data_IF_316077405422
#
_entry.id   IF_316077405422
#
_cell.length_a   1.000
_cell.length_b   1.000
_cell.length_c   1.000
_cell.angle_alpha   90.00
_cell.angle_beta   90.00
_cell.angle_gamma   90.00
#
_symmetry.space_group_name_H-M   'P 1'
#
loop_
_entity.id
_entity.type
_entity.pdbx_description
1 polymer ?
#
# COMPACT_ATOMS: atom_id res chain seq x y z
N UNK A 1 2.90 -23.63 28.98
CA UNK A 1 2.96 -22.25 29.87
C UNK A 1 2.38 -22.89 31.14
N UNK A 2 2.99 -22.50 31.95
CA UNK A 2 2.77 -23.36 33.48
C UNK A 2 2.27 -22.38 34.34
N UNK A 3 2.08 -21.24 34.66
CA UNK A 3 1.45 -20.46 35.05
C UNK A 3 1.43 -18.37 34.20
N UNK A 4 0.50 -17.72 35.05
CA UNK A 4 0.19 -16.33 34.53
C UNK A 4 1.60 -15.45 34.23
N UNK A 5 2.50 -16.02 35.47
CA UNK A 5 3.58 -14.77 35.27
C UNK A 5 4.57 -14.83 33.88
N UNK A 6 4.12 -16.38 33.48
CA UNK A 6 4.93 -16.35 32.02
C UNK A 6 4.72 -15.45 31.08
N UNK A 7 3.23 -15.39 30.68
CA UNK A 7 2.47 -14.77 29.77
C UNK A 7 2.60 -13.10 30.23
N UNK A 8 2.70 -12.61 31.79
CA UNK A 8 3.11 -11.77 31.91
C UNK A 8 4.49 -10.97 31.62
N UNK A 9 5.36 -11.88 31.76
CA UNK A 9 6.44 -11.49 31.50
C UNK A 9 6.91 -11.09 29.76
N UNK A 10 6.03 -11.95 28.87
CA UNK A 10 6.40 -11.88 27.50
C UNK A 10 5.35 -10.51 27.12
N UNK A 11 4.33 -10.26 27.58
CA UNK A 11 3.55 -8.97 27.80
C UNK A 11 4.08 -8.17 28.28
N UNK A 12 4.96 -8.34 29.23
CA UNK A 12 6.24 -7.14 29.80
C UNK A 12 7.21 -6.79 28.37
N UNK A 13 7.72 -7.89 28.22
CA UNK A 13 8.81 -7.49 26.91
C UNK A 13 8.21 -6.94 25.89
N UNK A 14 6.98 -7.61 25.43
CA UNK A 14 6.65 -6.88 23.87
C UNK A 14 6.11 -5.57 23.90
N UNK A 15 5.33 -4.55 25.30
CA UNK A 15 5.37 -3.61 25.82
C UNK A 15 6.14 -2.55 25.74
N UNK A 16 7.55 -3.14 26.16
CA UNK A 16 8.77 -2.17 26.43
C UNK A 16 9.37 -2.46 25.10
N UNK A 17 9.15 -3.21 24.44
CA UNK A 17 10.17 -3.42 23.28
C UNK A 17 9.55 -2.62 22.02
N UNK A 18 10.67 -1.73 21.59
CA UNK A 18 10.13 -1.25 19.69
C UNK A 18 9.61 -1.96 18.75
N UNK A 19 10.50 -3.51 19.09
CA UNK A 19 9.71 -4.62 18.09
C UNK A 19 9.04 -4.90 17.89
N UNK A 20 8.69 -6.42 17.33
CA UNK A 20 8.58 -7.80 18.11
C UNK A 20 9.04 -8.84 18.43
N UNK A 21 9.03 -8.42 19.80
CA UNK A 21 9.80 -9.62 20.75
C UNK A 21 9.62 -11.49 20.14
N UNK A 22 10.10 -12.17 19.85
CA UNK A 22 10.48 -13.17 19.66
C UNK A 22 9.25 -14.31 20.55
N UNK A 23 8.70 -14.84 20.43
CA UNK A 23 7.66 -15.53 20.86
C UNK A 23 8.39 -17.03 21.25
N UNK A 24 8.13 -17.95 22.17
CA UNK A 24 8.48 -19.40 22.46
C UNK A 24 7.44 -19.92 21.50
N UNK A 25 8.24 -21.21 20.98
CA UNK A 25 7.54 -21.87 20.10
C UNK A 25 6.17 -22.54 20.54
N UNK A 26 5.22 -22.52 19.41
CA UNK A 26 3.66 -23.00 20.56
C UNK A 26 3.37 -22.37 21.26
N UNK A 27 3.27 -21.15 20.82
CA UNK A 27 3.03 -20.30 22.23
C UNK A 27 1.46 -20.16 22.10
N UNK A 28 0.81 -19.78 21.11
CA UNK A 28 -0.77 -19.89 21.36
C UNK A 28 -1.44 -21.24 21.95
N UNK A 29 -1.00 -22.27 20.93
CA UNK A 29 -1.18 -23.48 22.02
C UNK A 29 -1.26 -23.44 23.36
N UNK A 30 -0.12 -23.38 23.58
CA UNK A 30 0.52 -23.58 25.22
C UNK A 30 -0.55 -22.49 26.02
N UNK A 31 -1.06 -21.51 25.64
CA UNK A 31 -1.77 -20.43 26.15
C UNK A 31 -3.05 -20.97 25.92
N UNK A 32 -3.25 -21.38 24.98
CA UNK A 32 -4.89 -22.45 25.36
C UNK A 32 -4.97 -22.99 26.08
N UNK A 33 -4.44 -24.19 26.20
CA UNK A 33 -4.07 -25.31 27.40
C UNK A 33 -4.17 -24.60 28.94
N UNK A 34 -3.57 -23.69 28.46
CA UNK A 34 -3.19 -23.56 29.73
C UNK A 34 -4.86 -22.48 30.51
N UNK A 35 -5.29 -21.36 29.28
CA UNK A 35 -7.29 -21.16 29.64
C UNK A 35 -7.75 -22.56 29.90
N UNK A 36 -7.50 -23.42 29.26
CA UNK A 36 -8.46 -24.48 29.25
C UNK A 36 -8.43 -25.41 30.62
N UNK A 37 -7.42 -25.56 30.88
CA UNK A 37 -7.04 -25.66 32.56
C UNK A 37 -7.44 -24.74 33.54
N UNK A 38 -7.55 -23.90 33.24
CA UNK A 38 -8.14 -22.81 34.37
C UNK A 38 -9.80 -22.89 34.13
N UNK A 39 -10.19 -23.03 33.14
CA UNK A 39 -11.81 -23.34 32.82
C UNK A 39 -12.34 -24.22 33.75
N UNK A 40 -11.40 -25.53 33.83
CA UNK A 40 -11.99 -26.94 34.12
C UNK A 40 -11.58 -26.47 35.51
N UNK A 41 -10.63 -25.85 35.79
CA UNK A 41 -10.59 -25.45 37.32
C UNK A 41 -11.59 -25.25 38.01
N UNK A 42 -12.19 -23.95 37.50
CA UNK A 42 -13.25 -23.03 37.79
C UNK A 42 -14.58 -24.09 37.86
N UNK A 43 -15.11 -25.11 37.51
CA UNK A 43 -15.94 -25.91 36.91
C UNK A 43 -16.09 -26.87 38.53
N UNK A 44 -14.98 -27.24 38.82
CA UNK A 44 -14.73 -28.12 40.12
C UNK A 44 -14.15 -27.29 41.48
N UNK A 45 -14.24 -25.94 41.59
CA UNK A 45 -13.49 -25.13 42.65
C UNK A 45 -15.13 -24.52 43.26
N UNK A 46 -14.69 -24.27 44.45
CA UNK A 46 -15.69 -23.14 45.60
C UNK A 46 -15.26 -22.48 46.35
N UNK A 47 -15.79 -21.24 46.81
CA UNK A 47 -15.53 -20.40 47.59
C UNK A 47 -14.21 -19.93 47.16
N UNK A 48 -13.55 -19.44 48.02
CA UNK A 48 -12.41 -18.28 47.70
C UNK A 48 -11.49 -18.85 46.73
N UNK A 49 -11.38 -19.96 46.31
CA UNK A 49 -10.64 -20.56 45.44
C UNK A 49 -11.39 -20.54 43.84
N UNK A 50 -12.70 -20.62 43.93
CA UNK A 50 -13.25 -20.10 42.61
C UNK A 50 -13.33 -18.81 42.18
N UNK A 51 -12.94 -17.76 43.24
CA UNK A 51 -12.43 -16.94 42.69
C UNK A 51 -11.07 -16.03 42.90
N UNK A 52 -10.28 -16.64 43.17
CA UNK A 52 -8.91 -16.60 42.68
C UNK A 52 -8.70 -17.39 41.18
N UNK A 53 -9.37 -18.19 40.94
CA UNK A 53 -8.99 -18.78 39.75
C UNK A 53 -9.86 -18.17 38.79
N UNK A 54 -11.07 -17.81 39.00
CA UNK A 54 -11.69 -16.72 38.51
C UNK A 54 -11.09 -15.62 37.60
N UNK A 55 -9.98 -15.08 38.41
CA UNK A 55 -9.59 -13.25 38.75
C UNK A 55 -8.47 -14.17 37.82
N UNK A 56 -7.84 -15.34 38.11
CA UNK A 56 -6.28 -15.67 37.46
C UNK A 56 -6.67 -15.61 35.85
N UNK A 57 -8.10 -16.35 35.43
CA UNK A 57 -8.30 -16.36 34.45
C UNK A 57 -8.90 -14.67 33.61
N UNK A 58 -9.59 -14.36 34.13
CA UNK A 58 -9.78 -12.68 33.50
C UNK A 58 -8.10 -12.36 33.44
N UNK A 59 -7.67 -12.19 33.88
CA UNK A 59 -6.24 -11.61 34.13
C UNK A 59 -5.48 -11.93 33.17
N UNK A 60 -5.15 -13.17 32.61
CA UNK A 60 -4.47 -13.85 31.68
C UNK A 60 -5.12 -13.50 30.02
N UNK A 61 -6.66 -13.31 30.08
CA UNK A 61 -7.51 -13.10 28.50
C UNK A 61 -7.17 -12.16 28.71
N UNK A 62 -6.99 -10.90 29.74
CA UNK A 62 -6.45 -9.62 29.59
C UNK A 62 -5.38 -9.18 28.81
N UNK A 63 -4.71 -10.13 29.42
CA UNK A 63 -2.86 -9.41 28.88
C UNK A 63 -2.82 -10.63 27.42
N UNK A 64 -3.42 -11.35 27.15
CA UNK A 64 -3.55 -12.12 26.01
C UNK A 64 -3.91 -11.05 25.07
N UNK A 65 -4.77 -10.63 24.99
CA UNK A 65 -6.11 -10.10 24.50
C UNK A 65 -4.69 -8.17 23.85
N UNK A 66 -4.40 -7.53 25.51
CA UNK A 66 -2.91 -7.02 24.83
C UNK A 66 -2.26 -7.01 24.02
N UNK A 67 -1.22 -8.50 24.26
CA UNK A 67 -0.35 -8.76 23.88
C UNK A 67 -0.38 -9.20 22.00
N UNK A 68 -1.69 -9.68 22.02
CA UNK A 68 -2.55 -9.39 20.55
C UNK A 68 -2.57 -8.39 20.10
N UNK A 69 -2.68 -7.33 20.79
CA UNK A 69 -3.28 -6.47 19.98
C UNK A 69 -1.79 -5.61 19.59
N UNK A 70 -0.80 -5.73 20.89
CA UNK A 70 0.13 -4.84 20.20
C UNK A 70 1.01 -5.89 19.37
N UNK A 71 0.99 -6.30 19.15
CA UNK A 71 2.49 -7.30 18.30
C UNK A 71 1.06 -6.92 16.94
N UNK A 72 0.12 -7.43 16.69
CA UNK A 72 -1.02 -7.14 15.39
C UNK A 72 -0.46 -5.86 14.86
N UNK A 73 -0.58 -4.79 15.39
CA UNK A 73 -0.08 -3.31 15.35
C UNK A 73 1.55 -3.09 14.96
N UNK A 74 2.36 -3.68 15.53
CA UNK A 74 3.44 -3.42 14.88
C UNK A 74 3.78 -4.61 13.83
N UNK A 75 2.97 -5.85 13.71
CA UNK A 75 3.31 -6.23 12.22
C UNK A 75 2.03 -5.89 10.99
N UNK A 76 1.20 -4.62 11.37
CA UNK A 76 0.47 -3.81 10.61
C UNK A 76 1.90 -2.97 9.99
N UNK A 77 2.61 -2.19 11.13
CA UNK A 77 3.87 -1.34 10.92
C UNK A 77 5.02 -1.53 9.97
N UNK A 78 4.91 -2.88 10.36
CA UNK A 78 6.22 -3.29 9.62
C UNK A 78 5.86 -3.52 8.02
N UNK A 79 4.64 -4.67 8.14
CA UNK A 79 3.69 -4.86 6.32
C UNK A 79 3.88 -3.36 5.59
N UNK A 80 3.10 -2.34 6.19
CA UNK A 80 3.02 -1.59 5.36
C UNK A 80 4.22 -0.59 5.07
N UNK A 81 5.60 -1.06 5.78
CA UNK A 81 6.64 -0.33 5.19
C UNK A 81 7.10 -1.30 4.31
N UNK A 82 7.00 -2.30 3.79
CA UNK A 82 7.15 -3.54 2.56
C UNK A 82 8.15 -4.68 3.35
N UNK A 83 8.00 -4.60 4.75
CA UNK A 83 8.68 -5.78 5.93
C UNK A 83 8.07 -6.61 5.91
N UNK A 84 8.76 -7.48 6.08
CA UNK A 84 8.06 -9.09 6.74
C UNK A 84 8.53 -9.32 8.45
N UNK A 85 7.16 -9.32 8.55
CA UNK A 85 7.31 -9.38 10.41
C UNK A 85 7.63 -10.99 10.46
N UNK A 86 8.45 -10.78 11.81
CA UNK A 86 9.40 -11.64 12.21
C UNK A 86 8.31 -12.42 13.34
N UNK A 87 8.23 -14.35 13.13
CA UNK A 87 7.46 -15.52 13.91
C UNK A 87 8.29 -16.49 13.79
N UNK A 88 8.24 -16.70 14.85
CA UNK A 88 8.44 -18.38 15.43
C UNK A 88 7.57 -19.35 15.53
N UNK A 89 6.49 -18.51 15.87
CA UNK A 89 5.03 -19.29 16.09
C UNK A 89 4.75 -19.32 14.84
N UNK A 90 4.16 -20.66 14.36
CA UNK A 90 3.30 -20.73 13.10
C UNK A 90 2.22 -20.17 12.52
N UNK A 91 1.33 -20.42 14.14
CA UNK A 91 -0.35 -19.52 14.17
C UNK A 91 0.01 -18.21 13.99
N UNK A 92 0.86 -17.58 14.32
CA UNK A 92 1.48 -15.93 14.10
C UNK A 92 1.88 -15.61 13.11
N UNK A 93 2.53 -16.74 12.41
CA UNK A 93 3.02 -16.19 11.17
C UNK A 93 2.08 -16.48 10.22
N UNK A 94 1.10 -17.22 9.95
CA UNK A 94 0.09 -17.40 9.38
C UNK A 94 -0.71 -15.65 9.54
N UNK A 95 -1.03 -15.52 10.99
CA UNK A 95 -1.59 -14.46 10.57
C UNK A 95 -1.60 -13.20 10.18
N UNK A 96 0.20 -13.02 10.66
CA UNK A 96 1.05 -11.93 10.02
C UNK A 96 0.93 -12.38 8.28
N UNK A 97 0.77 -13.13 7.74
CA UNK A 97 0.83 -13.20 6.23
C UNK A 97 -0.46 -12.55 5.65
N UNK A 98 -1.72 -13.22 6.26
CA UNK A 98 -2.73 -12.55 6.20
C UNK A 98 -3.00 -11.18 6.07
N UNK A 99 -2.89 -10.98 7.29
CA UNK A 99 -2.55 -9.15 7.24
C UNK A 99 -1.61 -8.48 6.42
N UNK A 100 -0.77 -9.53 6.20
CA UNK A 100 0.16 -8.37 4.63
C UNK A 100 -0.64 -8.24 3.22
N UNK A 101 -0.81 -9.69 3.53
CA UNK A 101 -1.87 -9.70 1.93
C UNK A 101 -2.93 -8.90 1.58
N UNK A 102 -3.86 -8.99 2.95
CA UNK A 102 -4.68 -7.35 3.12
C UNK A 102 -4.71 -6.48 2.91
N UNK A 103 -3.59 -5.65 3.60
CA UNK A 103 -3.12 -4.21 3.58
C UNK A 103 -2.20 -4.25 2.08
N UNK A 104 -1.93 -4.92 1.70
CA UNK A 104 -1.06 -4.84 0.29
C UNK A 104 -2.20 -4.72 -0.64
N UNK A 105 -3.31 -5.70 -0.84
CA UNK A 105 -4.55 -5.97 -1.49
C UNK A 105 -5.52 -4.39 -1.55
N UNK A 106 -5.31 -3.63 -0.40
CA UNK A 106 -6.54 -2.31 0.08
C UNK A 106 -5.36 -1.11 -0.22
N UNK A 107 -4.53 -2.13 -0.65
CA UNK A 107 -3.40 -0.35 -0.88
C UNK A 107 -3.44 -0.46 -2.27
N UNK A 108 -3.61 -1.49 -3.16
CA UNK A 108 -3.25 -1.91 -4.46
C UNK A 108 -4.81 -1.01 -4.95
N UNK A 109 -5.13 -1.65 -4.54
CA UNK A 109 -7.11 -0.65 -4.84
C UNK A 109 -7.41 0.77 -4.89
N UNK A 110 -6.79 1.20 -3.81
CA UNK A 110 -6.98 2.49 -3.19
C UNK A 110 -5.69 3.09 -4.08
N UNK A 111 -5.09 2.73 -4.42
CA UNK A 111 -3.56 3.82 -5.16
C UNK A 111 -4.02 3.96 -6.61
N UNK A 112 -4.56 2.33 -7.27
CA UNK A 112 -4.62 1.82 -8.45
C UNK A 112 -6.46 3.22 -9.21
N UNK A 113 -7.04 3.19 -8.13
CA UNK A 113 -8.65 4.25 -8.27
C UNK A 113 -8.30 5.58 -8.33
N UNK A 114 -7.04 6.17 -7.66
CA UNK A 114 -6.39 7.43 -7.77
C UNK A 114 -5.60 7.45 -8.73
N UNK A 115 -5.02 6.47 -9.90
CA UNK A 115 -4.17 7.12 -10.85
C UNK A 115 -5.34 6.86 -12.02
N UNK A 116 -5.97 5.79 -12.05
CA UNK A 116 -7.29 5.81 -13.10
C UNK A 116 -8.54 7.26 -12.96
N UNK A 117 -8.04 8.00 -11.78
CA UNK A 117 -8.93 8.96 -11.97
C UNK A 117 -8.47 10.57 -11.98
N UNK A 118 -6.93 10.28 -12.69
CA UNK A 118 -6.36 11.51 -13.25
C UNK A 118 -6.06 11.35 -14.70
N UNK A 119 -6.80 11.77 -15.72
CA UNK A 119 -6.41 11.57 -17.00
C UNK A 119 -5.46 11.63 -17.38
N UNK A 120 -4.36 11.37 -18.14
CA UNK A 120 -3.28 12.26 -18.18
C UNK A 120 -2.87 13.37 -18.67
N UNK A 121 -2.37 14.36 -18.11
CA UNK A 121 -2.76 16.14 -18.58
C UNK A 121 -2.33 16.03 -20.06
N UNK A 122 -4.04 16.41 -21.10
CA UNK A 122 -3.72 16.84 -22.02
C UNK A 122 -2.50 17.28 -22.87
N UNK A 123 -1.54 17.01 -23.97
CA UNK A 123 -0.65 17.96 -24.28
C UNK A 123 -0.97 18.92 -24.66
N UNK A 124 -0.87 20.37 -23.60
CA UNK A 124 -1.33 21.68 -24.15
C UNK A 124 -0.89 21.94 -25.47
N UNK A 125 -0.30 21.16 -26.41
CA UNK A 125 0.20 21.42 -27.22
C UNK A 125 1.23 20.17 -28.20
N UNK A 126 0.84 20.47 -29.73
CA UNK A 126 0.93 19.17 -30.44
C UNK A 126 1.95 19.79 -31.26
N UNK A 127 2.82 18.85 -31.75
CA UNK A 127 3.84 19.14 -32.91
C UNK A 127 3.36 18.59 -34.21
N UNK A 128 3.65 19.47 -35.33
CA UNK A 128 2.92 19.77 -36.17
C UNK A 128 3.98 19.93 -37.26
N UNK A 129 4.10 19.01 -38.47
CA UNK A 129 4.87 19.46 -40.07
C UNK A 129 4.12 20.52 -40.70
N UNK A 130 4.58 21.56 -40.82
CA UNK A 130 4.26 22.71 -41.69
C UNK A 130 4.11 22.59 -43.50
N UNK A 131 2.70 21.80 -44.10
CA UNK A 131 2.95 21.50 -45.45
C UNK A 131 2.83 22.45 -46.66
N UNK A 132 2.98 23.92 -46.01
CA UNK A 132 2.77 25.07 -47.18
C UNK A 132 2.98 26.14 -46.63
N UNK A 133 2.81 27.54 -47.29
CA UNK A 133 3.26 28.66 -46.91
C UNK A 133 1.72 29.22 -45.62
N UNK A 134 2.14 29.56 -43.74
CA UNK A 134 1.07 29.79 -43.29
C UNK A 134 1.47 31.22 -42.48
N UNK A 135 0.31 32.15 -43.19
CA UNK A 135 0.75 33.59 -42.66
C UNK A 135 0.62 33.46 -41.04
N UNK A 136 0.65 34.61 -40.09
CA UNK A 136 0.62 35.05 -39.13
C UNK A 136 -0.63 34.26 -38.38
N UNK A 137 -0.88 33.78 -37.45
CA UNK A 137 -2.40 33.30 -37.05
C UNK A 137 -2.02 33.54 -35.53
N UNK A 138 -3.53 34.03 -35.16
CA UNK A 138 -3.67 33.99 -33.12
C UNK A 138 -4.52 32.50 -33.58
N UNK A 139 -3.66 31.94 -31.87
CA UNK A 139 -4.11 30.69 -31.23
C UNK A 139 -5.27 30.96 -30.47
N UNK A 140 -5.26 29.48 -30.08
CA UNK A 140 -6.82 30.14 -28.99
C UNK A 140 -6.22 30.28 -27.52
N UNK A 141 -4.92 30.28 -27.20
CA UNK A 141 -4.14 31.34 -26.01
C UNK A 141 -4.22 32.70 -26.34
N UNK A 142 -5.14 32.92 -27.34
CA UNK A 142 -4.77 34.55 -27.90
C UNK A 142 -3.08 34.91 -27.96
N UNK A 143 -2.48 34.02 -28.47
CA UNK A 143 -1.11 34.43 -28.82
C UNK A 143 -0.69 34.30 -30.44
N UNK A 144 0.35 35.22 -30.69
CA UNK A 144 0.54 35.08 -32.54
C UNK A 144 1.30 34.06 -32.59
N UNK A 145 1.30 33.22 -33.89
CA UNK A 145 2.11 32.40 -34.25
C UNK A 145 2.38 32.45 -35.90
N UNK A 146 3.73 32.17 -35.82
CA UNK A 146 4.43 32.06 -37.67
C UNK A 146 4.45 33.68 -37.33
N UNK A 147 4.67 34.00 -38.83
CA UNK A 147 4.07 33.30 -40.18
C UNK A 147 5.66 32.16 -39.98
N UNK A 148 4.75 31.25 -40.26
CA UNK A 148 5.54 29.70 -41.21
C UNK A 148 5.61 29.08 -42.15
N UNK A 149 6.91 28.82 -42.61
CA UNK A 149 7.48 28.25 -44.07
C UNK A 149 6.92 26.29 -44.51
N UNK A 150 6.90 25.92 -45.69
CA UNK A 150 6.57 24.49 -45.84
C UNK A 150 8.04 23.90 -45.18
N UNK A 151 7.99 22.63 -44.52
CA UNK A 151 8.67 22.13 -44.20
C UNK A 151 9.06 22.11 -42.74
N UNK A 152 8.48 23.31 -41.66
CA UNK A 152 9.30 23.79 -40.82
C UNK A 152 7.82 22.86 -39.54
N UNK A 153 8.62 22.83 -38.54
CA UNK A 153 8.40 21.61 -37.20
C UNK A 153 7.47 22.90 -36.34
N UNK A 154 6.20 22.70 -36.05
CA UNK A 154 6.32 23.77 -34.52
C UNK A 154 5.23 23.14 -33.85
N UNK A 155 5.56 23.96 -32.58
CA UNK A 155 4.42 23.38 -31.69
C UNK A 155 3.17 24.30 -31.24
N UNK A 156 2.06 23.94 -31.60
CA UNK A 156 0.74 24.88 -31.03
C UNK A 156 0.11 24.30 -30.71
N UNK A 157 -0.95 25.18 -29.74
CA UNK A 157 -2.20 24.54 -28.82
C UNK A 157 -3.10 23.81 -30.07
N UNK A 158 -3.40 22.72 -29.20
CA UNK A 158 -3.98 21.40 -29.61
C UNK A 158 -5.54 21.97 -30.73
N UNK A 159 -6.16 23.52 -30.12
CA UNK A 159 -7.29 23.02 -31.21
C UNK A 159 -6.99 24.16 -32.50
N UNK A 160 -5.67 24.84 -31.94
CA UNK A 160 -5.00 25.51 -33.13
C UNK A 160 -4.24 24.57 -34.04
N UNK A 161 -3.71 23.18 -33.21
CA UNK A 161 -3.11 22.22 -34.28
C UNK A 161 -4.33 21.87 -34.61
N UNK A 162 -5.39 20.98 -34.53
CA UNK A 162 -6.43 20.67 -35.21
C UNK A 162 -7.25 20.72 -36.38
N UNK A 163 -7.10 22.67 -36.33
CA UNK A 163 -7.54 23.53 -37.71
C UNK A 163 -6.52 23.10 -38.38
N UNK A 164 -5.79 23.62 -38.13
CA UNK A 164 -4.61 23.59 -39.07
C UNK A 164 -4.42 22.55 -39.98
N UNK A 165 -4.23 20.87 -39.14
CA UNK A 165 -4.16 19.72 -39.61
C UNK A 165 -5.85 19.48 -40.75
N UNK A 166 -7.18 19.81 -40.27
CA UNK A 166 -8.33 19.77 -41.09
C UNK A 166 -8.41 20.40 -42.48
N UNK A 167 -7.19 21.63 -42.61
CA UNK A 167 -7.24 22.71 -43.38
C UNK A 167 -5.68 21.94 -44.49
N UNK A 168 -5.54 20.77 -43.96
CA UNK A 168 -4.60 20.40 -44.89
C UNK A 168 -3.45 21.08 -44.85
N UNK A 169 -3.16 22.14 -44.16
CA UNK A 169 -1.62 22.86 -44.17
C UNK A 169 -0.63 22.58 -42.65
N UNK A 170 -1.24 21.56 -42.03
CA UNK A 170 -0.15 21.11 -41.31
C UNK A 170 -0.18 19.46 -41.37
N UNK A 171 0.52 18.36 -40.38
CA UNK A 171 0.50 16.98 -40.20
C UNK A 171 1.02 17.08 -38.72
N UNK A 172 0.38 16.57 -38.29
CA UNK A 172 0.71 15.95 -36.60
C UNK A 172 2.02 15.17 -36.75
N UNK A 173 3.05 15.41 -35.87
CA UNK A 173 4.18 14.52 -35.56
C UNK A 173 3.75 13.82 -34.41
N UNK A 174 4.15 12.24 -33.78
CA UNK A 174 4.02 11.56 -33.06
C UNK A 174 5.13 11.48 -33.00
N UNK A 175 5.94 11.71 -31.48
CA UNK A 175 7.53 11.45 -31.32
C UNK A 175 7.48 10.19 -31.33
N UNK A 176 6.83 9.11 -31.42
CA UNK A 176 7.38 7.29 -31.14
C UNK A 176 8.05 6.85 -32.46
N UNK A 177 8.07 7.84 -33.73
CA UNK A 177 8.20 7.49 -34.78
C UNK A 177 10.04 7.78 -35.10
N UNK A 178 10.01 8.72 -34.14
CA UNK A 178 11.53 9.56 -34.70
C UNK A 178 12.68 8.62 -33.73
N UNK A 179 12.43 7.69 -32.68
CA UNK A 179 13.60 6.97 -31.68
C UNK A 179 13.70 5.78 -32.32
N UNK A 180 13.48 5.11 -33.55
CA UNK A 180 13.46 4.13 -34.30
C UNK A 180 14.45 3.37 -35.36
N UNK A 181 15.20 4.44 -35.68
CA UNK A 181 16.57 4.25 -36.27
C UNK A 181 18.39 4.42 -35.90
N UNK A 182 18.42 3.82 -34.71
CA UNK A 182 19.57 3.54 -34.41
C UNK A 182 20.40 2.33 -33.69
N UNK A 183 20.70 1.42 -34.58
CA UNK A 183 21.14 0.45 -33.82
C UNK A 183 21.54 -1.25 -35.02
N UNK A 184 21.84 -1.21 -35.98
CA UNK A 184 22.35 -1.98 -36.50
C UNK A 184 23.86 -1.61 -36.97
N UNK A 185 24.80 -2.28 -36.59
CA UNK A 185 26.26 -2.99 -37.14
C UNK A 185 26.84 -3.41 -35.67
#
# INVERSE_FOLDING_TARGET
MKDWKELERIWLEERTSGTLSPLPPQFYSRVRAYLSRLRAELGGSEGLRRELVEEELREAARLLGELFTLRALKAAMLSLRGEVPPSQDEEESRFFSRLREVLEEARGELLEAREERVPPPEPRHELLLVLGKIPRIVGEDLRYYGPFEEGEIVSLPRKTAELLVTHRLAKKLHPKRFFGLGGRE
#
